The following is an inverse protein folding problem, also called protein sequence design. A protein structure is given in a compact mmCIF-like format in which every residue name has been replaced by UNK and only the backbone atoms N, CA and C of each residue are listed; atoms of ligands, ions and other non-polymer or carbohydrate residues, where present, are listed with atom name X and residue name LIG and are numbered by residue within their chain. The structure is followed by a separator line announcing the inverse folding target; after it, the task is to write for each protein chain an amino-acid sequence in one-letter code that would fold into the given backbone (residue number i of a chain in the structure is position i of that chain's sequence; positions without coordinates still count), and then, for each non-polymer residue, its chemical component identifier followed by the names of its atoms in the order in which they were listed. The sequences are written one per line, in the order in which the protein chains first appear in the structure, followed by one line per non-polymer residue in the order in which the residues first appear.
data_IF_447637754675
#
_entry.id   IF_447637754675
#
_cell.length_a   1.000
_cell.length_b   1.000
_cell.length_c   1.000
_cell.angle_alpha   90.00
_cell.angle_beta   90.00
_cell.angle_gamma   90.00
#
_symmetry.space_group_name_H-M   'P 1'
#
loop_
_entity.id
_entity.type
_entity.pdbx_description
1 polymer ?
#
# COMPACT_ATOMS: atom_id res chain seq x y z
N UNK A 1 11.47 -1.28 -21.59
CA UNK A 1 9.99 -0.96 -20.63
C UNK A 1 9.67 -1.84 -19.24
N UNK A 2 10.47 -1.54 -17.97
CA UNK A 2 9.84 -1.93 -16.96
C UNK A 2 8.55 -2.86 -16.88
N UNK A 3 8.82 -4.09 -16.46
CA UNK A 3 7.38 -4.68 -15.97
C UNK A 3 7.09 -4.13 -15.13
N UNK A 4 5.65 -3.78 -15.28
CA UNK A 4 4.94 -3.02 -14.30
C UNK A 4 5.21 -4.09 -12.71
N UNK A 5 5.36 -3.60 -11.71
CA UNK A 5 4.86 -4.21 -10.37
C UNK A 5 3.64 -4.54 -10.37
N UNK A 6 3.56 -5.67 -10.55
CA UNK A 6 2.19 -7.00 -10.85
C UNK A 6 1.28 -6.58 -9.31
N UNK A 7 -0.03 -6.50 -9.67
CA UNK A 7 -1.09 -6.19 -8.63
C UNK A 7 -1.10 -7.10 -7.61
N UNK A 8 -0.35 -7.97 -7.02
CA UNK A 8 0.10 -9.13 -5.73
C UNK A 8 1.09 -8.35 -5.01
N UNK A 9 2.03 -8.07 -5.65
CA UNK A 9 3.07 -7.61 -5.36
C UNK A 9 2.58 -6.08 -4.48
N UNK A 10 2.30 -5.65 -5.15
CA UNK A 10 1.76 -3.79 -4.70
C UNK A 10 0.71 -4.02 -3.59
N UNK A 11 -0.24 -5.11 -3.71
CA UNK A 11 -1.14 -5.64 -2.14
C UNK A 11 0.24 -6.35 -0.97
N UNK A 12 0.78 -7.20 -1.29
CA UNK A 12 2.03 -7.56 -0.59
C UNK A 12 2.67 -6.16 0.04
N UNK A 13 3.44 -5.04 -0.47
CA UNK A 13 3.77 -4.64 -0.31
C UNK A 13 3.02 -3.15 0.81
N UNK A 14 1.63 -3.16 0.42
CA UNK A 14 0.85 -2.60 1.18
C UNK A 14 0.49 -3.04 2.96
N UNK A 15 0.04 -4.51 2.57
CA UNK A 15 0.03 -5.07 3.87
C UNK A 15 1.10 -5.35 4.60
N UNK A 16 2.39 -5.50 4.47
CA UNK A 16 3.14 -5.49 4.90
C UNK A 16 3.27 -4.23 5.55
N UNK A 17 3.52 -3.16 5.01
CA UNK A 17 3.29 -1.74 5.84
C UNK A 17 2.31 -2.04 6.50
N UNK A 18 1.19 -1.80 6.58
CA UNK A 18 -0.25 -1.62 7.19
C UNK A 18 0.25 -2.61 8.75
N UNK A 19 0.88 -4.03 8.44
CA UNK A 19 0.96 -5.37 9.52
C UNK A 19 2.09 -4.67 10.23
N UNK A 20 3.21 -3.69 9.51
CA UNK A 20 4.44 -3.66 10.56
C UNK A 20 4.58 -2.19 10.76
N UNK A 21 3.87 -1.24 10.34
CA UNK A 21 4.27 -0.03 10.60
C UNK A 21 5.35 0.62 10.37
N UNK A 22 6.77 -0.14 9.66
CA UNK A 22 7.56 0.27 9.00
C UNK A 22 7.57 1.64 8.14
N UNK A 23 8.77 2.18 8.42
CA UNK A 23 9.22 2.86 7.12
C UNK A 23 9.47 2.77 5.84
N UNK A 24 9.28 3.28 4.93
CA UNK A 24 9.67 2.98 3.14
C UNK A 24 11.10 3.24 3.10
N UNK A 25 11.78 3.11 3.70
CA UNK A 25 13.30 2.96 3.45
C UNK A 25 13.69 1.22 4.36
N UNK A 26 12.84 0.86 5.18
CA UNK A 26 12.60 -0.62 5.69
C UNK A 26 12.03 -1.72 4.79
N UNK A 27 10.92 -1.02 4.55
CA UNK A 27 9.68 -1.79 3.46
C UNK A 27 10.74 -1.67 2.32
N UNK A 28 11.58 -0.81 1.79
CA UNK A 28 12.50 -1.27 -0.05
C UNK A 28 13.51 -2.46 0.21
N UNK A 29 14.15 -2.68 1.34
CA UNK A 29 14.68 -3.79 1.80
C UNK A 29 13.98 -5.18 1.48
N UNK A 30 12.75 -4.91 2.13
CA UNK A 30 11.91 -6.77 1.90
C UNK A 30 11.46 -6.97 0.30
N UNK A 31 10.64 -6.10 0.23
CA UNK A 31 10.52 -6.03 -0.98
C UNK A 31 11.27 -5.57 -2.51
N UNK A 32 12.18 -5.26 -2.39
CA UNK A 32 13.57 -4.76 -3.19
C UNK A 32 12.64 -3.86 -4.34
N UNK A 33 11.88 -2.79 -3.97
CA UNK A 33 11.35 -2.25 -4.87
C UNK A 33 11.71 -0.53 -4.18
N UNK A 34 12.15 0.48 -5.26
CA UNK A 34 12.40 1.60 -5.31
C UNK A 34 11.84 2.39 -4.54
N UNK A 35 12.14 2.98 -2.70
CA UNK A 35 11.39 3.97 -1.60
C UNK A 35 9.99 5.00 -2.44
N UNK A 36 10.69 5.69 -3.35
CA UNK A 36 9.76 6.06 -4.24
C UNK A 36 8.83 5.96 -5.24
N UNK A 37 9.27 4.95 -5.67
CA UNK A 37 7.96 3.81 -6.24
C UNK A 37 7.37 3.13 -5.13
N UNK A 38 7.60 2.87 -4.07
CA UNK A 38 6.94 2.36 -2.76
C UNK A 38 5.80 3.42 -2.46
N UNK A 39 6.43 4.65 -2.24
CA UNK A 39 5.58 5.50 -1.90
C UNK A 39 3.95 5.87 -2.60
N UNK A 40 4.39 5.89 -4.00
CA UNK A 40 3.36 6.01 -4.83
C UNK A 40 2.55 4.79 -4.72
N UNK A 41 3.09 3.61 -4.87
CA UNK A 41 2.17 2.24 -5.10
C UNK A 41 1.19 1.77 -3.61
N UNK A 42 2.21 2.33 -2.60
CA UNK A 42 1.02 1.96 -1.17
C UNK A 42 -0.07 3.34 -1.17
N UNK A 43 0.28 4.92 -1.33
CA UNK A 43 -0.53 5.34 -1.40
C UNK A 43 -1.69 5.32 -2.27
N UNK A 44 -1.35 4.50 -3.20
CA UNK A 44 -2.34 4.13 -4.88
C UNK A 44 -2.97 3.00 -3.87
N UNK A 45 -2.67 2.15 -3.21
CA UNK A 45 -3.35 0.80 -2.76
C UNK A 45 -4.18 0.93 -1.47
N UNK A 46 -3.78 1.84 -0.66
CA UNK A 46 -4.05 2.24 0.34
C UNK A 46 -5.68 2.93 -0.14
N UNK A 47 -5.44 3.51 -0.94
CA UNK A 47 -6.62 4.90 -1.41
C UNK A 47 -7.60 3.53 -2.27
N UNK A 48 -7.49 2.83 -2.59
CA UNK A 48 -8.40 1.70 -3.43
C UNK A 48 -8.55 0.82 -2.70
N UNK A 49 -7.89 0.70 -1.64
CA UNK A 49 -8.82 -0.36 -0.56
C UNK A 49 -9.85 0.53 0.49
N UNK A 50 -9.14 1.45 0.80
CA UNK A 50 -10.31 2.65 1.31
C UNK A 50 -11.44 2.73 0.39
N UNK A 51 -11.36 3.09 -0.41
CA UNK A 51 -12.65 3.63 -1.53
C UNK A 51 -13.28 2.19 -1.84
N UNK A 52 -12.89 1.06 -1.63
CA UNK A 52 -13.87 -0.04 -1.67
C UNK A 52 -14.17 -0.64 -0.33
N UNK A 53 -13.38 -0.51 1.08
CA UNK A 53 -14.02 -0.71 2.73
C UNK A 53 -14.72 -0.03 2.95
N UNK A 54 -14.79 1.31 2.60
CA UNK A 54 -15.00 2.68 3.37
C UNK A 54 -16.75 2.21 3.40
N UNK A 55 -17.43 1.87 2.56
CA UNK A 55 -18.80 1.76 3.03
C UNK A 55 -19.62 0.77 3.53
N UNK A 56 -18.81 -0.61 3.46
CA UNK A 56 -19.08 -1.50 4.29
C UNK A 56 -18.67 -1.73 5.41
N UNK A 57 -17.12 -1.04 5.85
CA UNK A 57 -16.67 -1.49 7.37
C UNK A 57 -16.11 -0.04 7.87
N UNK A 58 -16.11 0.71 7.24
CA UNK A 58 -15.42 2.40 7.51
C UNK A 58 -17.04 3.33 8.12
N UNK A 59 -17.74 3.53 8.36
CA UNK A 59 -18.61 3.87 9.06
C UNK A 59 -18.09 5.04 9.59
N UNK A 60 -17.57 5.85 9.00
CA UNK A 60 -16.48 7.03 10.16
C UNK A 60 -17.76 7.89 10.43
N UNK A 61 -18.33 8.14 11.52
CA UNK A 61 -19.08 9.16 11.91
C UNK A 61 -18.94 10.21 11.75
N UNK A 62 -18.58 10.94 10.53
CA UNK A 62 -18.46 12.58 10.41
C UNK A 62 -20.01 13.06 12.26
N UNK A 63 -18.62 13.47 12.70
CA UNK A 63 -19.30 14.76 14.49
C UNK A 63 -19.25 15.57 13.17
#
# INVERSE_FOLDING_TARGET
MRESVSAGARLEATLLFLATGCSFTRLQYHIRISRTSLSVIILETCQAIYDVLKDDYMKVRVV
#
